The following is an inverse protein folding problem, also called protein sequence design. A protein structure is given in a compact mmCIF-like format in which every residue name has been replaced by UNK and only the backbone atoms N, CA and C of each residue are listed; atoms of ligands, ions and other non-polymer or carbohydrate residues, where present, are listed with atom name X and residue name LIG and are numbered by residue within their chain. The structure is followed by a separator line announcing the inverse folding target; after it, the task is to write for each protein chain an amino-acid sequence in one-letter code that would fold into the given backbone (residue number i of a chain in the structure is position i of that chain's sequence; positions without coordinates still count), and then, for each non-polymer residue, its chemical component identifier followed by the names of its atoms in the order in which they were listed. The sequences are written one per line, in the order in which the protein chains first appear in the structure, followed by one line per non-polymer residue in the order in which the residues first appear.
data_IF_202203818209
#
_entry.id   IF_202203818209
#
_cell.length_a   1.000
_cell.length_b   1.000
_cell.length_c   1.000
_cell.angle_alpha   90.00
_cell.angle_beta   90.00
_cell.angle_gamma   90.00
#
_symmetry.space_group_name_H-M   'P 1'
#
loop_
_entity.id
_entity.type
_entity.pdbx_description
1 polymer ?
#
# COMPACT_ATOMS: atom_id res chain seq x y z
N UNK A 1 9.02 0.78 -8.70
CA UNK A 1 7.72 0.53 -8.66
C UNK A 1 6.93 -0.14 -9.21
N UNK A 2 6.77 -1.89 -8.56
CA UNK A 2 5.36 -2.02 -9.49
C UNK A 2 4.33 -1.48 -9.93
N UNK A 3 3.58 -1.63 -11.10
CA UNK A 3 2.49 -1.23 -11.77
C UNK A 3 1.11 -2.10 -11.04
N UNK A 4 0.47 -1.00 -10.82
CA UNK A 4 -1.08 -1.18 -9.97
C UNK A 4 -1.93 -1.82 -10.59
N UNK A 5 -2.63 -3.11 -10.43
CA UNK A 5 -3.35 -3.39 -11.47
C UNK A 5 -4.75 -3.16 -11.63
N UNK A 6 -5.44 -3.00 -12.64
CA UNK A 6 -6.77 -1.95 -12.00
C UNK A 6 -7.93 -3.03 -11.38
N UNK A 7 -8.90 -2.69 -10.88
CA UNK A 7 -9.99 -3.53 -9.94
C UNK A 7 -10.83 -4.28 -10.71
N UNK A 8 -10.62 -5.46 -10.09
CA UNK A 8 -11.16 -6.30 -11.18
C UNK A 8 -12.80 -6.89 -11.02
N UNK A 9 -13.52 -6.10 -10.23
CA UNK A 9 -14.65 -5.91 -9.53
C UNK A 9 -15.53 -4.82 -10.87
N UNK A 10 -14.90 -3.65 -10.75
CA UNK A 10 -15.64 -2.37 -11.47
C UNK A 10 -14.54 -1.84 -12.52
N UNK A 11 -13.61 -2.05 -12.73
CA UNK A 11 -12.48 -1.93 -13.91
C UNK A 11 -11.70 -0.54 -13.87
N UNK A 12 -12.25 -0.11 -12.17
CA UNK A 12 -11.40 1.67 -12.01
C UNK A 12 -9.93 1.13 -11.69
N UNK A 13 -9.56 2.48 -11.34
CA UNK A 13 -8.10 2.69 -11.19
C UNK A 13 -8.18 2.82 -9.71
N UNK A 14 -7.40 1.81 -9.34
CA UNK A 14 -7.04 2.00 -7.94
C UNK A 14 -5.90 3.07 -7.08
N UNK A 15 -6.01 3.83 -6.17
CA UNK A 15 -4.96 4.56 -5.68
C UNK A 15 -4.23 4.15 -4.30
N UNK A 16 -2.94 4.32 -4.21
CA UNK A 16 -2.62 3.30 -2.82
C UNK A 16 -2.79 4.85 -1.67
N UNK A 17 -3.00 4.29 -0.46
CA UNK A 17 -3.01 5.27 0.78
C UNK A 17 -1.62 4.61 1.38
N UNK A 18 -1.12 5.33 1.99
CA UNK A 18 -0.41 5.62 2.72
C UNK A 18 0.47 6.24 4.17
N UNK A 19 0.02 5.45 5.22
CA UNK A 19 -0.04 6.36 6.70
C UNK A 19 1.46 5.74 7.29
N UNK A 20 1.67 7.14 8.17
CA UNK A 20 2.59 7.16 8.87
C UNK A 20 2.52 7.13 10.42
N UNK A 21 3.53 6.74 10.95
CA UNK A 21 3.16 6.99 12.28
C UNK A 21 3.77 8.54 12.70
N UNK A 22 4.32 9.09 13.60
CA UNK A 22 5.40 9.77 14.37
C UNK A 22 6.66 9.13 14.67
N UNK A 23 7.46 9.89 14.04
CA UNK A 23 9.12 9.37 14.33
C UNK A 23 9.39 9.40 15.44
N UNK A 24 10.30 7.95 16.21
CA UNK A 24 10.26 7.90 17.64
C UNK A 24 12.03 7.00 17.35
N UNK A 25 12.73 7.46 17.90
CA UNK A 25 14.14 6.53 17.85
C UNK A 25 14.72 6.28 16.77
N UNK A 26 14.89 7.25 16.10
CA UNK A 26 14.87 7.18 14.65
C UNK A 26 14.19 6.30 13.67
N UNK A 27 12.99 5.75 13.77
CA UNK A 27 12.13 4.64 13.22
C UNK A 27 10.60 5.47 13.52
N UNK A 28 9.87 4.84 12.44
CA UNK A 28 8.39 4.95 12.41
C UNK A 28 7.44 3.88 11.73
N UNK A 29 6.17 3.39 12.05
CA UNK A 29 5.53 2.58 11.43
C UNK A 29 4.67 2.85 10.29
N UNK A 30 4.72 2.42 9.51
CA UNK A 30 3.97 2.66 7.89
C UNK A 30 2.96 1.78 7.37
N UNK A 31 2.07 2.05 7.27
CA UNK A 31 1.07 1.43 7.09
C UNK A 31 0.74 1.60 5.47
N UNK A 32 0.99 0.60 4.26
CA UNK A 32 0.06 0.99 3.13
C UNK A 32 -0.49 0.23 2.48
N UNK A 33 -1.82 0.46 1.58
CA UNK A 33 -2.93 -0.06 1.05
C UNK A 33 -3.00 0.55 -0.40
N UNK A 34 -3.98 -0.63 -1.03
CA UNK A 34 -4.10 0.11 -2.28
C UNK A 34 -5.95 -0.03 -2.20
N UNK A 35 -7.11 0.65 -2.81
CA UNK A 35 -7.78 0.85 -2.53
C UNK A 35 -8.76 1.56 -4.09
N UNK A 36 -9.66 0.60 -4.52
CA UNK A 36 -10.35 1.27 -5.47
C UNK A 36 -11.73 2.25 -5.23
N UNK A 37 -11.50 3.43 -5.46
CA UNK A 37 -12.19 4.65 -4.99
C UNK A 37 -13.90 4.00 -5.48
N UNK A 38 -13.71 3.94 -6.51
CA UNK A 38 -14.89 3.64 -7.45
C UNK A 38 -16.14 2.46 -6.74
N UNK A 39 -15.38 1.37 -6.26
CA UNK A 39 -16.37 0.06 -5.59
C UNK A 39 -16.17 0.02 -4.59
N UNK A 40 -15.05 0.81 -4.26
CA UNK A 40 -14.74 0.82 -2.44
C UNK A 40 -13.72 -0.18 -1.67
N UNK A 41 -13.62 -1.07 -2.95
CA UNK A 41 -12.70 -2.29 -2.85
C UNK A 41 -11.23 -2.02 -1.80
N UNK A 42 -10.84 -2.83 -0.93
CA UNK A 42 -9.80 -2.29 -0.11
C UNK A 42 -8.48 -3.84 -0.32
N UNK A 43 -7.49 -3.62 -0.72
CA UNK A 43 -6.75 -4.40 -0.95
C UNK A 43 -5.85 -4.88 1.01
N UNK A 44 -5.33 -5.55 1.12
CA UNK A 44 -5.02 -5.92 2.33
C UNK A 44 -3.88 -4.76 2.90
N UNK A 45 -4.23 -4.19 3.95
CA UNK A 45 -3.09 -3.56 4.41
C UNK A 45 -2.13 -4.60 5.18
N UNK A 46 -0.40 -3.28 4.50
CA UNK A 46 0.51 -4.00 5.00
C UNK A 46 1.32 -2.50 6.07
N UNK A 47 2.20 -2.96 6.82
CA UNK A 47 2.57 -2.47 8.27
C UNK A 47 4.41 -3.14 8.96
N UNK A 48 4.87 -1.85 8.12
CA UNK A 48 6.49 -2.29 8.44
C UNK A 48 7.21 -1.00 9.42
N UNK A 49 7.99 -1.50 10.15
CA UNK A 49 8.76 -0.44 11.09
C UNK A 49 9.86 -0.13 10.06
N UNK A 50 9.79 1.32 9.80
CA UNK A 50 10.51 1.99 8.88
C UNK A 50 12.18 2.85 9.65
N UNK A 51 13.32 2.54 9.59
CA UNK A 51 14.57 2.71 9.79
C UNK A 51 15.01 3.69 8.47
N UNK A 52 15.12 2.94 7.37
CA UNK A 52 16.00 3.60 6.56
C UNK A 52 14.57 3.54 5.13
N UNK A 53 14.42 4.99 4.73
CA UNK A 53 13.45 5.04 3.51
C UNK A 53 14.12 4.33 2.39
N UNK A 54 15.24 4.16 2.46
CA UNK A 54 15.82 3.60 1.13
C UNK A 54 15.64 2.14 0.41
N UNK A 55 15.64 1.05 2.03
CA UNK A 55 15.08 0.00 2.34
C UNK A 55 13.61 -0.33 2.92
N UNK A 56 12.55 0.84 2.35
CA UNK A 56 11.47 0.45 2.74
C UNK A 56 10.86 -0.30 1.74
N UNK A 57 10.01 -1.46 1.98
CA UNK A 57 9.12 -2.59 0.73
C UNK A 57 7.70 -2.35 1.17
N UNK A 58 7.38 -1.49 2.22
CA UNK A 58 5.53 -1.86 2.56
C UNK A 58 5.02 -1.54 1.55
N UNK A 59 5.50 -0.06 0.17
CA UNK A 59 4.42 0.59 -0.57
C UNK A 59 4.67 -0.95 -1.70
N UNK A 60 5.66 -1.26 -2.31
CA UNK A 60 5.83 -2.63 -3.02
C UNK A 60 5.29 -3.93 -2.44
N UNK A 61 5.22 -4.08 -1.05
CA UNK A 61 4.33 -4.82 -0.65
C UNK A 61 3.00 -5.12 -0.78
N UNK A 62 2.27 -3.75 -0.58
CA UNK A 62 0.51 -3.61 -0.80
C UNK A 62 0.76 -3.75 -1.83
N UNK A 63 1.05 -2.84 -3.09
CA UNK A 63 0.78 -3.44 -4.44
C UNK A 63 0.86 -4.66 -5.06
N UNK A 64 1.67 -5.25 -4.39
CA UNK A 64 1.90 -6.87 -4.72
C UNK A 64 0.46 -7.53 -3.87
N UNK A 65 0.28 -7.54 -3.19
CA UNK A 65 -1.07 -7.79 -2.16
C UNK A 65 -2.34 -7.42 -3.14
N UNK A 66 -2.46 -6.26 -3.45
CA UNK A 66 -3.89 -5.82 -4.52
C UNK A 66 -3.48 -6.61 -5.61
N UNK A 67 -2.10 -6.33 -6.37
CA UNK A 67 -2.34 -7.40 -7.74
C UNK A 67 -2.27 -8.58 -7.80
N UNK A 68 -2.29 -9.71 -6.67
CA UNK A 68 -2.70 -10.77 -6.55
C UNK A 68 -3.88 -11.35 -6.36
N UNK A 69 -4.54 -10.47 -5.81
CA UNK A 69 -6.41 -10.25 -5.70
C UNK A 69 -6.81 -10.09 -7.04
N UNK A 70 -6.18 -9.24 -8.03
CA UNK A 70 -6.70 -8.40 -8.90
C UNK A 70 -5.72 -8.35 -10.10
#
# INVERSE_FOLDING_TARGET
MGKINKCKKCGGDPLLHINDTDRQNGHFIRWAFVRCEKCKETGRVVSNIVFDLASDTTVESAIQRWNEDN
#
